data_IF_401021371728
#
_entry.id   IF_401021371728
#
_cell.length_a   1.000
_cell.length_b   1.000
_cell.length_c   1.000
_cell.angle_alpha   90.00
_cell.angle_beta   90.00
_cell.angle_gamma   90.00
#
_symmetry.space_group_name_H-M   'P 1'
#
loop_
_entity.id
_entity.type
_entity.pdbx_description
1 polymer ?
#
# COMPACT_ATOMS: atom_id res chain seq x y z
N UNK A 1 -24.33 -0.07 22.31
CA UNK A 1 -23.16 -1.25 21.80
C UNK A 1 -21.57 -0.38 21.90
N UNK A 2 -20.96 -0.31 22.60
CA UNK A 2 -19.31 0.31 22.69
C UNK A 2 -18.69 0.93 21.50
N UNK A 3 -18.21 1.63 21.18
CA UNK A 3 -17.72 2.47 20.33
C UNK A 3 -16.61 1.52 19.97
N UNK A 4 -16.24 1.29 18.50
CA UNK A 4 -15.30 0.63 18.01
C UNK A 4 -14.10 1.38 18.30
N UNK A 5 -12.75 -0.02 18.63
CA UNK A 5 -11.77 0.66 18.53
C UNK A 5 -11.00 1.47 17.39
N UNK A 6 -9.90 2.47 17.34
CA UNK A 6 -9.65 3.56 16.10
C UNK A 6 -8.64 2.24 15.22
N UNK A 7 -8.09 0.97 15.41
CA UNK A 7 -7.74 0.51 14.59
C UNK A 7 -8.53 -0.66 13.92
N UNK A 8 -9.81 -0.97 14.40
CA UNK A 8 -11.02 -1.53 13.62
C UNK A 8 -11.51 -0.55 12.98
N UNK A 9 -11.55 0.78 12.68
CA UNK A 9 -12.24 1.52 11.88
C UNK A 9 -11.18 1.65 10.57
N UNK A 10 -9.88 1.97 11.26
CA UNK A 10 -9.24 1.90 10.20
C UNK A 10 -9.18 0.65 9.48
N UNK A 11 -9.27 -0.40 9.71
CA UNK A 11 -9.10 -1.87 8.67
C UNK A 11 -10.20 -1.61 8.14
N UNK A 12 -11.52 -1.12 8.16
CA UNK A 12 -12.80 -1.18 8.04
C UNK A 12 -12.91 0.00 6.66
N UNK A 13 -12.02 1.14 6.98
CA UNK A 13 -11.75 2.12 5.85
C UNK A 13 -11.17 1.33 4.79
N UNK A 14 -9.38 1.04 5.25
CA UNK A 14 -8.38 0.31 4.39
C UNK A 14 -9.18 -0.87 3.42
N UNK A 15 -9.86 -1.71 3.80
CA UNK A 15 -10.55 -2.57 3.35
C UNK A 15 -11.48 -2.30 2.23
N UNK A 16 -12.84 -1.74 2.73
CA UNK A 16 -13.93 -0.90 1.89
C UNK A 16 -13.31 0.18 0.46
N UNK A 17 -11.80 0.98 0.93
CA UNK A 17 -11.48 1.67 0.14
C UNK A 17 -10.61 1.06 -0.99
N UNK A 18 -10.33 -0.26 -1.07
CA UNK A 18 -9.58 -1.43 -1.74
C UNK A 18 -7.92 -0.33 -2.37
N UNK A 19 -7.68 0.88 -1.77
CA UNK A 19 -6.84 1.36 -2.41
C UNK A 19 -5.86 1.79 -0.77
N UNK A 20 -4.31 2.63 -1.72
CA UNK A 20 -3.43 3.04 -0.77
C UNK A 20 -4.10 4.30 -0.33
N UNK A 21 -4.19 4.72 1.23
CA UNK A 21 -4.82 6.25 1.66
C UNK A 21 -3.56 6.99 2.77
N UNK A 22 -3.34 8.14 2.46
CA UNK A 22 -2.18 8.84 3.35
C UNK A 22 -2.72 9.18 4.95
N UNK A 23 -1.71 9.39 5.74
CA UNK A 23 -2.06 9.79 7.14
C UNK A 23 -3.21 11.40 7.15
N UNK A 24 -2.82 12.01 6.18
CA UNK A 24 -3.16 13.23 6.01
C UNK A 24 -4.94 13.01 5.56
N UNK A 25 -5.05 12.34 4.51
CA UNK A 25 -6.70 11.64 4.48
C UNK A 25 -7.31 11.20 5.35
N UNK A 26 -6.51 9.77 5.93
CA UNK A 26 -7.03 9.02 7.01
C UNK A 26 -7.48 10.20 8.15
N UNK A 27 -6.71 11.24 8.75
CA UNK A 27 -6.84 12.19 9.28
C UNK A 27 -8.31 13.20 9.32
N UNK A 28 -7.95 13.46 8.11
CA UNK A 28 -9.33 14.35 7.79
C UNK A 28 -10.48 13.71 7.92
N UNK A 29 -10.75 12.56 7.36
CA UNK A 29 -11.70 11.69 7.05
C UNK A 29 -12.49 11.28 8.99
N UNK A 30 -11.51 10.90 9.82
CA UNK A 30 -11.65 10.64 11.29
C UNK A 30 -11.96 11.65 12.06
N UNK A 31 -11.18 12.66 11.98
CA UNK A 31 -11.14 14.03 13.13
C UNK A 31 -9.85 14.16 13.60
N UNK A 32 -9.30 12.62 13.44
CA UNK A 32 -8.05 12.44 14.53
C UNK A 32 -6.43 12.84 14.02
N UNK A 33 -5.74 13.37 15.13
CA UNK A 33 -4.72 13.91 14.59
C UNK A 33 -3.69 12.72 14.20
N UNK A 34 -2.87 13.28 13.00
CA UNK A 34 -2.11 11.93 12.34
C UNK A 34 -1.14 11.13 13.40
N UNK A 35 -1.05 11.69 14.66
CA UNK A 35 -0.01 10.69 15.05
C UNK A 35 -1.03 9.86 16.25
N UNK A 36 -2.16 10.11 16.05
CA UNK A 36 -3.14 9.00 16.98
C UNK A 36 -3.57 8.24 15.63
N UNK A 37 -3.69 8.74 13.81
CA UNK A 37 -3.87 7.58 13.22
C UNK A 37 -2.37 6.62 12.74
N UNK A 38 -1.77 7.32 12.98
CA UNK A 38 -0.36 6.84 12.78
C UNK A 38 -0.01 5.15 13.98
N UNK A 39 -0.16 5.59 15.13
CA UNK A 39 -0.50 4.62 16.43
C UNK A 39 -1.42 4.23 15.98
N UNK A 40 -2.79 3.83 15.69
CA UNK A 40 -3.62 3.43 15.52
C UNK A 40 -3.17 2.36 14.16
N UNK A 41 -2.48 2.12 13.26
CA UNK A 41 -2.43 2.07 11.82
C UNK A 41 -1.20 1.31 12.54
N UNK A 42 -0.35 1.37 13.10
CA UNK A 42 0.49 0.47 13.66
C UNK A 42 -0.07 -0.73 14.61
N UNK A 43 -0.74 -0.36 15.45
CA UNK A 43 -1.79 -1.37 16.18
C UNK A 43 -2.16 -2.31 15.38
N UNK A 44 -2.76 -1.83 14.28
CA UNK A 44 -3.58 -2.34 13.15
C UNK A 44 -2.90 -3.51 12.41
N UNK A 45 -1.23 -3.34 12.24
CA UNK A 45 -0.52 -3.64 11.47
C UNK A 45 0.32 -5.05 12.66
N UNK A 46 -0.05 -4.68 13.67
CA UNK A 46 0.61 -5.44 14.84
C UNK A 46 -0.46 -6.70 15.06
N UNK A 47 -1.44 -6.40 15.29
CA UNK A 47 -2.91 -7.67 15.29
C UNK A 47 -2.79 -8.11 13.91
N UNK A 48 -2.69 -7.63 12.65
CA UNK A 48 -2.79 -8.57 11.81
C UNK A 48 -1.61 -9.44 11.51
N UNK A 49 -0.09 -9.00 11.22
CA UNK A 49 0.95 -9.63 11.74
C UNK A 49 1.27 -10.70 12.82
N UNK A 50 0.34 -10.39 14.17
CA UNK A 50 0.48 -11.39 14.74
C UNK A 50 -0.76 -12.58 14.74
N UNK A 51 -1.45 -12.76 13.47
CA UNK A 51 -2.58 -14.01 13.13
C UNK A 51 -2.03 -14.60 12.16
N UNK A 52 -1.36 -16.19 12.58
CA UNK A 52 -0.99 -17.27 12.17
C UNK A 52 -2.32 -17.48 11.17
N UNK A 53 -1.16 -17.79 9.97
CA UNK A 53 -2.08 -18.12 8.66
C UNK A 53 -2.66 -17.05 7.95
N UNK A 54 -2.51 -15.92 8.70
CA UNK A 54 -3.10 -14.71 7.70
C UNK A 54 -2.43 -14.11 6.41
N UNK A 55 -3.52 -14.52 5.74
CA UNK A 55 -2.91 -13.91 4.02
C UNK A 55 -3.31 -12.33 3.83
N UNK A 56 -3.19 -11.65 4.55
CA UNK A 56 -2.78 -10.18 4.38
C UNK A 56 -2.05 -9.76 5.05
N UNK A 57 -1.33 -8.02 4.47
CA UNK A 57 -0.85 -7.39 5.72
C UNK A 57 -0.44 -6.25 5.43
N UNK A 58 -0.85 -5.44 6.23
CA UNK A 58 -0.80 -3.85 6.24
C UNK A 58 0.69 -3.00 6.23
N UNK A 59 0.78 -2.75 5.14
CA UNK A 59 2.01 -1.79 4.28
C UNK A 59 1.80 -0.61 4.39
N UNK A 60 3.17 -0.29 4.15
CA UNK A 60 3.32 1.25 4.11
C UNK A 60 4.12 1.76 3.36
N UNK A 61 4.06 2.32 2.29
CA UNK A 61 5.01 3.10 1.57
C UNK A 61 4.90 4.45 0.84
N UNK A 62 6.10 5.19 1.35
CA UNK A 62 6.35 6.23 0.84
C UNK A 62 5.20 7.21 2.23
N UNK A 63 4.65 6.76 3.27
CA UNK A 63 3.52 7.73 4.02
C UNK A 63 1.88 7.39 3.76
N UNK A 64 1.68 6.22 2.84
CA UNK A 64 0.42 5.58 2.27
C UNK A 64 0.79 4.21 2.96
N UNK A 65 -0.66 3.76 3.64
CA UNK A 65 -0.91 2.83 4.02
C UNK A 65 -1.87 2.17 3.23
N UNK A 66 -1.40 0.79 2.65
CA UNK A 66 -2.74 -0.21 2.11
C UNK A 66 -2.54 -1.82 2.97
N UNK A 67 -4.07 -2.33 3.29
CA UNK A 67 -4.72 -3.58 3.03
C UNK A 67 -4.08 -4.56 1.69
N UNK A 68 -3.31 -5.26 1.72
CA UNK A 68 -2.70 -5.98 0.41
C UNK A 68 -2.48 -7.70 0.54
N UNK A 69 -2.44 -8.82 -0.05
CA UNK A 69 -2.55 -9.70 0.08
C UNK A 69 -0.59 -9.63 0.29
N UNK A 70 -0.13 -10.84 1.18
CA UNK A 70 1.01 -10.97 1.75
C UNK A 70 1.59 -11.18 0.29
N UNK A 71 2.99 -10.92 -0.24
CA UNK A 71 4.09 -11.04 -1.46
C UNK A 71 4.10 -12.81 -1.23
N UNK A 72 4.30 -13.15 -0.17
CA UNK A 72 4.95 -14.50 -0.05
C UNK A 72 3.62 -15.53 -0.67
N UNK A 73 2.45 -15.26 -0.95
CA UNK A 73 1.35 -16.12 -1.15
C UNK A 73 1.33 -15.87 -2.96
N UNK A 74 2.05 -14.72 -3.55
CA UNK A 74 1.71 -14.52 -4.89
C UNK A 74 1.80 -15.79 -5.90
N UNK A 75 2.69 -17.01 -5.49
CA UNK A 75 2.97 -17.71 -6.31
C UNK A 75 2.18 -18.59 -6.04
N UNK A 76 1.62 -18.61 -4.75
CA UNK A 76 -0.13 -19.92 -5.29
C UNK A 76 -1.60 -18.95 -5.92
N UNK A 77 -1.11 -18.25 -5.49
CA UNK A 77 -2.62 -17.17 -6.83
C UNK A 77 -2.57 -17.41 -8.23
N UNK A 78 -4.08 -17.73 -8.44
CA UNK A 78 -3.89 -17.71 -10.14
C UNK A 78 -3.36 -16.43 -10.88
N UNK A 79 -2.88 -16.26 -12.14
CA UNK A 79 -2.66 -15.36 -12.62
C UNK A 79 -3.54 -14.05 -12.91
N UNK A 80 -4.71 -14.27 -12.97
CA UNK A 80 -5.83 -13.73 -13.25
C UNK A 80 -5.44 -12.77 -11.75
N UNK A 81 -5.21 -12.75 -11.07
CA UNK A 81 -4.70 -12.06 -9.40
C UNK A 81 -3.62 -11.35 -9.48
N UNK A 82 -2.67 -11.64 -10.42
CA UNK A 82 -1.61 -10.68 -10.05
C UNK A 82 -2.00 -9.23 -10.55
N UNK A 83 -1.48 -8.24 -9.64
CA UNK A 83 -1.86 -6.67 -10.02
C UNK A 83 -1.39 -6.47 -11.29
N UNK A 84 -1.91 -6.06 -12.31
CA UNK A 84 -2.35 -5.39 -13.48
C UNK A 84 -1.49 -4.59 -13.53
N UNK A 85 -0.41 -4.54 -13.89
CA UNK A 85 0.66 -2.86 -13.85
C UNK A 85 0.02 -2.20 -15.34
N UNK A 86 -0.20 -1.34 -15.27
CA UNK A 86 -0.53 -0.89 -17.07
C UNK A 86 0.70 -0.98 -17.83
N UNK A 87 0.28 -1.47 -18.95
CA UNK A 87 1.33 -2.05 -19.68
C UNK A 87 2.26 -0.57 -20.28
N UNK A 88 1.82 0.78 -20.03
CA UNK A 88 2.40 1.91 -20.13
C UNK A 88 3.37 2.33 -19.26
N UNK A 89 3.36 1.47 -18.07
CA UNK A 89 4.45 1.97 -17.32
C UNK A 89 5.47 0.21 -17.12
N UNK A 90 5.70 -0.55 -18.09
CA UNK A 90 6.52 -1.56 -17.72
C UNK A 90 7.76 -1.13 -18.70
N UNK A 91 7.86 -0.28 -19.13
CA UNK A 91 9.08 0.13 -19.98
C UNK A 91 9.79 0.93 -19.10
N UNK A 92 9.08 1.74 -18.01
CA UNK A 92 9.86 2.41 -16.56
C UNK A 92 10.07 1.71 -15.68
N UNK A 93 9.65 1.00 -15.25
CA UNK A 93 9.39 -0.09 -14.12
C UNK A 93 11.33 -1.04 -14.28
N UNK A 94 10.84 -1.54 -15.83
CA UNK A 94 11.93 -2.33 -16.16
C UNK A 94 13.57 -1.69 -16.51
N UNK A 95 13.46 -0.47 -16.74
CA UNK A 95 14.46 0.74 -16.79
C UNK A 95 15.05 1.28 -15.38
N UNK A 96 14.04 1.13 -14.56
CA UNK A 96 14.66 1.48 -12.89
C UNK A 96 14.79 0.18 -12.45
N UNK A 97 14.55 -1.31 -12.61
CA UNK A 97 15.04 -2.60 -12.06
C UNK A 97 16.05 -3.07 -12.70
N UNK A 98 16.71 -2.30 -13.72
CA UNK A 98 18.32 -2.65 -14.69
C UNK A 98 19.08 -1.97 -14.09
N UNK A 99 18.51 -0.63 -13.84
CA UNK A 99 19.36 0.58 -13.42
C UNK A 99 19.73 1.32 -12.32
N UNK A 100 18.57 0.34 -11.41
CA UNK A 100 18.95 1.05 -9.96
C UNK A 100 20.41 1.04 -9.09
N UNK A 101 20.64 2.00 -8.36
CA UNK A 101 19.85 3.43 -8.23
C UNK A 101 20.45 4.63 -9.42
N UNK A 102 19.08 4.98 -9.60
CA UNK A 102 19.21 5.89 -11.11
C UNK A 102 18.16 7.35 -10.66
N UNK A 103 18.55 8.55 -11.24
CA UNK A 103 17.85 9.81 -11.08
C UNK A 103 16.67 9.73 -11.73
N UNK A 104 15.53 10.31 -11.75
CA UNK A 104 14.38 10.49 -12.36
C UNK A 104 14.62 11.18 -13.71
N UNK A 105 15.24 12.02 -13.69
CA UNK A 105 16.21 12.73 -14.35
C UNK A 105 16.48 12.06 -15.52
N UNK A 106 17.22 11.15 -15.78
CA UNK A 106 17.82 10.07 -16.23
C UNK A 106 17.08 8.98 -16.54
N UNK A 107 15.56 8.63 -15.70
CA UNK A 107 14.88 7.85 -16.33
C UNK A 107 13.97 8.49 -17.06
N UNK A 108 13.78 9.52 -17.33
CA UNK A 108 12.84 9.98 -18.35
C UNK A 108 13.75 10.49 -19.64
N UNK A 109 15.10 10.94 -19.34
CA UNK A 109 15.78 10.54 -20.54
C UNK A 109 15.67 9.09 -21.36
N UNK A 110 15.64 8.24 -20.86
CA UNK A 110 15.93 7.06 -21.38
C UNK A 110 14.56 6.26 -21.85
N UNK A 111 13.51 6.90 -21.29
CA UNK A 111 11.91 7.00 -21.77
C UNK A 111 12.03 7.81 -22.89
N UNK A 112 12.70 8.74 -22.80
CA UNK A 112 12.60 9.71 -24.21
C UNK A 112 11.01 10.60 -23.87
N UNK A 113 10.86 11.25 -24.42
CA UNK A 113 9.86 12.28 -24.61
C UNK A 113 8.55 11.49 -25.10
N UNK A 114 7.78 11.10 -25.04
CA UNK A 114 6.23 10.65 -25.38
C UNK A 114 5.70 11.75 -26.21
N UNK A 115 5.90 12.01 -27.47
CA UNK A 115 4.81 12.78 -28.09
C UNK A 115 3.52 12.63 -27.82
#
# INVERSE_FOLDING_TARGET
MSDPELPTVLEAILFGSGRSMSLEELSEMLGEPKGVIHVGLSNLRKRIDQREGGAIQLSDVSGRWILEVKPELSSFLPETFRADIPQRLLPAAALIAYHQPMAQSQLVDMLGQKA
#
